data_IF_200810366432
#
_entry.id   IF_200810366432
#
_cell.length_a   1.000
_cell.length_b   1.000
_cell.length_c   1.000
_cell.angle_alpha   90.00
_cell.angle_beta   90.00
_cell.angle_gamma   90.00
#
_symmetry.space_group_name_H-M   'P 1'
#
loop_
_entity.id
_entity.type
_entity.pdbx_description
1 polymer ?
#
# COMPACT_ATOMS: atom_id res chain seq x y z
N UNK A 1 -2.91 15.07 26.32
CA UNK A 1 -3.94 15.27 26.34
C UNK A 1 -5.09 13.99 25.83
N UNK A 2 -5.74 13.15 26.53
CA UNK A 2 -6.94 12.39 26.06
C UNK A 2 -8.42 13.24 26.02
N UNK A 3 -8.22 14.12 26.47
CA UNK A 3 -10.03 15.05 26.56
C UNK A 3 -10.14 15.71 25.26
N UNK A 4 -8.77 16.18 24.24
CA UNK A 4 -8.76 16.57 23.39
C UNK A 4 -8.64 15.83 22.06
N UNK A 5 -8.71 14.74 22.32
CA UNK A 5 -8.66 13.18 20.99
C UNK A 5 -9.79 13.36 20.40
N UNK A 6 -9.89 13.71 19.05
CA UNK A 6 -11.58 13.08 18.70
C UNK A 6 -11.64 11.80 18.36
N UNK A 7 -12.50 11.43 18.47
CA UNK A 7 -13.06 9.66 17.98
C UNK A 7 -12.81 9.26 16.79
N UNK A 8 -12.12 8.57 16.14
CA UNK A 8 -11.98 7.44 15.12
C UNK A 8 -13.13 7.37 15.04
N UNK A 9 -13.55 7.92 13.10
CA UNK A 9 -15.08 7.08 13.42
C UNK A 9 -14.85 6.08 11.85
N UNK A 10 -14.13 7.01 10.54
CA UNK A 10 -13.59 6.57 9.55
C UNK A 10 -12.65 6.32 9.11
N UNK A 11 -11.99 5.10 8.72
CA UNK A 11 -10.32 4.95 8.68
C UNK A 11 -10.56 5.48 7.14
N UNK A 12 -9.35 6.53 7.00
CA UNK A 12 -8.81 6.49 5.63
C UNK A 12 -8.28 5.39 4.40
N UNK A 13 -8.26 5.79 3.39
CA UNK A 13 -7.62 5.14 2.50
C UNK A 13 -5.94 4.46 3.25
N UNK A 14 -6.08 2.99 3.18
CA UNK A 14 -4.63 2.20 2.80
C UNK A 14 -4.55 1.17 2.32
N UNK A 15 -2.90 0.29 2.63
CA UNK A 15 -2.71 -0.38 1.21
C UNK A 15 -1.35 -0.92 2.10
N UNK A 16 -1.32 -2.21 1.34
CA UNK A 16 -0.02 -2.98 2.60
C UNK A 16 0.49 -4.09 1.69
N UNK A 17 1.55 -4.28 1.23
CA UNK A 17 2.07 -5.18 0.76
C UNK A 17 2.32 -6.20 1.20
N UNK A 18 1.98 -7.59 1.07
CA UNK A 18 1.85 -9.17 2.11
C UNK A 18 2.95 -9.73 1.38
N UNK A 19 2.98 -9.62 0.27
CA UNK A 19 4.09 -10.88 -0.73
C UNK A 19 4.78 -9.57 -1.26
N UNK A 20 6.30 -10.09 -1.19
CA UNK A 20 7.31 -10.61 -0.50
C UNK A 20 7.44 -9.85 0.49
N UNK A 21 7.94 -10.74 1.98
CA UNK A 21 8.14 -9.75 3.18
C UNK A 21 8.97 -9.01 3.06
N UNK A 22 9.06 -7.74 3.83
CA UNK A 22 10.78 -7.23 4.00
C UNK A 22 11.56 -8.03 4.58
N UNK A 23 12.65 -7.48 3.67
CA UNK A 23 13.66 -8.96 3.26
C UNK A 23 14.29 -9.59 3.03
N UNK A 24 12.90 -10.18 2.33
CA UNK A 24 13.07 -11.01 1.44
C UNK A 24 14.08 -11.33 0.21
N UNK A 25 14.91 -12.44 0.34
CA UNK A 25 16.02 -12.72 -1.08
C UNK A 25 15.00 -13.80 -2.11
N UNK A 26 15.25 -13.45 -3.00
CA UNK A 26 14.21 -13.90 -4.67
C UNK A 26 15.29 -13.91 -5.79
N UNK A 27 14.87 -14.91 -6.28
CA UNK A 27 15.68 -14.86 -7.72
C UNK A 27 15.25 -13.67 -8.64
N UNK A 28 15.96 -13.50 -9.17
CA UNK A 28 15.99 -12.46 -9.97
C UNK A 28 14.93 -12.43 -11.62
N UNK A 29 14.41 -11.55 -12.21
CA UNK A 29 13.64 -11.83 -13.07
C UNK A 29 12.22 -11.85 -12.88
N UNK A 30 10.84 -12.17 -13.33
CA UNK A 30 9.72 -11.99 -12.77
C UNK A 30 9.38 -12.41 -11.55
N UNK A 31 8.78 -11.39 -11.03
CA UNK A 31 8.35 -11.54 -9.27
C UNK A 31 6.70 -10.90 -9.26
N UNK A 32 5.94 -11.69 -8.24
CA UNK A 32 4.81 -11.53 -7.97
C UNK A 32 4.67 -10.17 -6.70
N UNK A 33 3.90 -9.12 -6.69
CA UNK A 33 3.79 -8.27 -5.65
C UNK A 33 2.39 -7.73 -5.14
N UNK A 34 1.81 -8.81 -3.62
CA UNK A 34 0.60 -8.80 -3.66
C UNK A 34 -0.04 -8.24 -2.29
N UNK A 35 -1.10 -7.77 -1.94
CA UNK A 35 -1.56 -7.36 -0.81
C UNK A 35 -2.94 -7.00 -0.58
N UNK A 36 -3.42 -5.93 0.14
CA UNK A 36 -4.54 -5.64 0.01
C UNK A 36 -4.79 -3.75 -0.03
N UNK A 37 -5.51 -3.31 -0.21
CA UNK A 37 -6.41 -2.08 0.00
C UNK A 37 -7.30 -1.57 1.01
N UNK A 38 -7.72 -1.16 1.21
CA UNK A 38 -9.08 -0.44 1.74
C UNK A 38 -9.28 0.72 2.47
N UNK A 39 -10.61 1.43 2.19
CA UNK A 39 -11.12 2.57 2.46
C UNK A 39 -12.08 2.71 4.00
N UNK A 40 -12.63 3.97 4.04
CA UNK A 40 -13.75 4.11 5.30
C UNK A 40 -15.48 3.28 4.98
N UNK A 41 -15.49 2.22 4.03
CA UNK A 41 -16.34 0.98 4.11
C UNK A 41 -17.46 2.25 2.95
N UNK A 42 -17.73 2.96 2.91
CA UNK A 42 -18.38 3.87 1.56
C UNK A 42 -17.80 4.59 0.47
N UNK A 43 -16.48 4.23 0.44
CA UNK A 43 -15.90 4.35 -0.70
C UNK A 43 -15.05 2.89 -1.47
N UNK A 44 -15.35 2.85 -2.60
CA UNK A 44 -14.19 1.44 -2.81
C UNK A 44 -13.38 1.82 -3.99
N UNK A 45 -12.11 0.65 -3.17
CA UNK A 45 -10.99 0.67 -3.85
C UNK A 45 -10.98 1.16 -5.23
N UNK A 46 -10.44 2.25 -6.24
CA UNK A 46 -11.05 1.94 -7.71
C UNK A 46 -9.40 2.24 -8.31
N UNK A 47 -8.16 2.22 -7.81
CA UNK A 47 -6.85 2.10 -8.04
C UNK A 47 -5.81 1.93 -7.24
N UNK A 48 -4.67 0.87 -7.56
CA UNK A 48 -3.83 0.33 -6.70
C UNK A 48 -2.45 0.38 -7.75
N UNK A 49 -1.50 1.02 -7.38
CA UNK A 49 -0.26 1.50 -8.16
C UNK A 49 0.93 0.92 -7.08
N UNK A 50 1.65 0.31 -7.79
CA UNK A 50 3.11 -0.38 -6.52
C UNK A 50 4.28 0.10 -8.06
N UNK A 51 5.03 0.69 -6.66
CA UNK A 51 6.36 1.01 -6.95
C UNK A 51 7.45 -0.05 -7.20
N UNK A 52 8.61 -0.66 -8.24
CA UNK A 52 9.67 -0.92 -7.43
C UNK A 52 10.66 -0.54 -6.83
N UNK A 53 10.93 1.11 -7.09
CA UNK A 53 11.72 2.27 -7.13
C UNK A 53 11.67 3.31 -6.12
N UNK A 54 11.79 3.20 -4.53
CA UNK A 54 10.93 3.84 -3.89
C UNK A 54 9.98 4.90 -4.61
N UNK A 55 9.07 5.16 -5.23
CA UNK A 55 8.20 5.48 -5.87
C UNK A 55 8.24 6.73 -6.56
N UNK A 56 9.59 6.33 -7.57
CA UNK A 56 10.16 6.49 -8.86
C UNK A 56 8.57 6.69 -9.64
N UNK A 57 8.93 5.73 -10.16
CA UNK A 57 7.71 4.74 -11.06
C UNK A 57 6.64 4.08 -10.88
N UNK A 58 5.82 3.97 -11.23
CA UNK A 58 4.68 3.54 -10.81
C UNK A 58 3.66 2.32 -11.96
N UNK A 59 3.26 0.83 -11.84
CA UNK A 59 2.93 0.20 -12.34
C UNK A 59 1.13 0.24 -11.56
N UNK A 60 0.43 -0.08 -12.40
CA UNK A 60 -1.21 0.13 -11.47
C UNK A 60 -1.04 -1.81 -11.67
N UNK A 61 -1.64 -1.89 -10.56
CA UNK A 61 -1.95 -3.02 -9.97
C UNK A 61 -3.09 -3.70 -10.40
N UNK A 62 -3.21 -5.12 -10.42
CA UNK A 62 -5.11 -5.62 -11.33
C UNK A 62 -5.72 -6.29 -9.88
N UNK A 63 -6.73 -6.33 -9.75
CA UNK A 63 -7.69 -6.40 -8.59
C UNK A 63 -7.18 -8.47 -8.73
N UNK A 64 -7.87 -9.08 -7.75
CA UNK A 64 -7.89 -10.47 -7.50
C UNK A 64 -9.55 -10.76 -7.22
N UNK A 65 -10.31 -9.72 -6.68
CA UNK A 65 -11.83 -9.81 -6.08
C UNK A 65 -12.23 -8.60 -6.79
N UNK A 66 -13.78 -9.09 -7.02
CA UNK A 66 -14.78 -7.42 -7.43
C UNK A 66 -14.47 -6.43 -6.72
N UNK A 67 -14.28 -4.92 -6.35
CA UNK A 67 -14.73 -4.14 -5.25
C UNK A 67 -16.19 -3.82 -4.58
N UNK A 68 -16.02 -3.98 -3.73
CA UNK A 68 -17.42 -3.89 -2.80
C UNK A 68 -17.11 -3.03 -1.17
N UNK A 69 -18.59 -2.87 -1.14
CA UNK A 69 -18.07 -1.69 0.16
C UNK A 69 -17.86 -2.52 1.57
N UNK A 70 -16.92 -2.17 2.49
CA UNK A 70 -16.72 -3.04 3.14
C UNK A 70 -16.26 -4.15 3.39
N UNK A 71 -15.49 -4.74 2.07
CA UNK A 71 -14.06 -5.44 2.07
C UNK A 71 -13.13 -4.95 1.49
N UNK A 72 -11.83 -5.68 1.64
CA UNK A 72 -10.80 -5.45 0.87
C UNK A 72 -10.36 -5.81 -0.38
N UNK A 73 -10.10 -4.52 -0.99
CA UNK A 73 -9.41 -4.68 -2.62
C UNK A 73 -8.14 -5.72 -2.54
N UNK A 74 -7.82 -7.21 -2.79
CA UNK A 74 -6.93 -7.67 -3.28
C UNK A 74 -6.43 -7.20 -4.14
N UNK A 75 -5.19 -7.54 -4.34
CA UNK A 75 -4.39 -6.46 -5.53
C UNK A 75 -3.06 -7.64 -5.64
N UNK A 76 -2.74 -7.75 -6.84
CA UNK A 76 -1.15 -8.10 -7.92
C UNK A 76 -0.63 -7.06 -8.75
N UNK A 77 0.33 -7.41 -8.31
CA UNK A 77 1.59 -6.62 -9.65
C UNK A 77 2.70 -7.48 -9.75
N UNK A 78 3.05 -7.72 -11.62
CA UNK A 78 3.76 -8.32 -11.59
C UNK A 78 4.98 -8.00 -12.52
N UNK A 79 6.34 -7.95 -11.72
CA UNK A 79 7.70 -7.14 -12.02
C UNK A 79 8.56 -8.06 -13.22
N UNK A 80 9.28 -7.49 -13.87
CA UNK A 80 10.48 -8.47 -14.55
C UNK A 80 11.19 -7.43 -13.98
N UNK A 81 12.36 -7.79 -12.79
CA UNK A 81 13.76 -6.57 -12.10
C UNK A 81 14.79 -7.61 -12.39
N UNK A 82 15.81 -6.98 -12.65
CA UNK A 82 16.90 -6.86 -12.82
C UNK A 82 17.41 -7.42 -11.54
N UNK A 83 18.77 -8.78 -11.02
CA UNK A 83 19.61 -8.62 -9.51
C UNK A 83 19.74 -7.43 -9.13
N UNK A 84 19.61 -7.53 -7.09
CA UNK A 84 20.15 -6.05 -6.67
C UNK A 84 18.88 -5.64 -5.69
N UNK A 85 19.27 -4.92 -5.02
CA UNK A 85 18.33 -4.19 -4.19
C UNK A 85 16.97 -3.45 -4.63
N UNK A 86 15.61 -3.29 -4.06
CA UNK A 86 14.65 -2.78 -4.61
C UNK A 86 13.96 -2.49 -3.37
N UNK A 87 13.62 -1.49 -3.71
CA UNK A 87 12.30 -0.83 -2.85
C UNK A 87 10.72 -0.90 -2.84
N UNK A 88 10.20 -1.67 -2.37
CA UNK A 88 8.86 -1.88 -3.16
C UNK A 88 7.78 -1.20 -2.41
N UNK A 89 7.25 -0.13 -2.83
CA UNK A 89 6.04 0.81 -2.44
C UNK A 89 4.63 1.05 -2.70
N UNK A 90 3.69 0.78 -2.12
CA UNK A 90 2.64 0.78 -2.83
C UNK A 90 1.45 1.96 -2.07
N UNK A 91 0.55 2.42 -3.07
CA UNK A 91 -0.61 3.49 -2.66
C UNK A 91 -1.55 2.99 -3.64
N UNK A 92 -2.91 3.35 -3.18
CA UNK A 92 -4.05 3.36 -3.39
C UNK A 92 -4.89 4.70 -3.37
N UNK A 93 -5.94 4.50 -4.22
CA UNK A 93 -7.18 5.66 -4.58
C UNK A 93 -8.22 5.18 -4.37
N UNK A 94 -9.48 5.63 -3.59
CA UNK A 94 -10.72 5.41 -3.56
C UNK A 94 -11.82 5.84 -4.91
N UNK A 95 -12.79 6.03 -4.44
CA UNK A 95 -13.85 6.75 -5.73
C UNK A 95 -14.03 7.92 -5.36
N UNK A 96 -13.83 8.52 -4.28
CA UNK A 96 -13.94 9.88 -4.03
C UNK A 96 -12.09 10.49 -4.11
N UNK A 97 -11.12 9.89 -4.52
CA UNK A 97 -9.77 10.07 -5.08
C UNK A 97 -9.34 10.47 -3.84
N UNK A 98 -9.83 10.00 -2.39
CA UNK A 98 -8.62 9.86 -1.44
C UNK A 98 -7.34 9.36 -1.72
N UNK A 99 -6.68 9.74 -0.88
CA UNK A 99 -5.56 8.29 -1.32
C UNK A 99 -4.15 9.15 0.24
N UNK A 100 -2.89 7.75 -0.17
CA UNK A 100 -1.97 7.65 0.74
C UNK A 100 -1.35 9.06 1.55
N UNK A 101 -1.01 9.64 2.38
CA UNK A 101 0.35 10.49 2.62
C UNK A 101 1.70 9.93 1.84
N UNK A 102 2.66 10.35 1.40
CA UNK A 102 3.61 9.87 0.83
C UNK A 102 5.07 8.74 2.33
N UNK A 103 4.84 10.21 3.27
CA UNK A 103 5.68 9.69 4.57
C UNK A 103 5.30 9.87 5.52
N UNK A 104 5.47 8.95 6.68
CA UNK A 104 5.05 8.17 7.87
C UNK A 104 5.35 9.91 8.64
N UNK A 105 5.94 10.99 8.25
CA UNK A 105 6.16 12.11 9.26
C UNK A 105 5.21 12.64 8.74
N UNK A 106 4.48 12.57 7.72
CA UNK A 106 3.07 13.46 7.54
C UNK A 106 2.11 13.07 8.06
N UNK A 107 1.83 11.62 9.42
CA UNK A 107 1.08 11.47 10.01
C UNK A 107 1.39 11.17 11.70
N UNK A 108 2.37 11.05 11.72
CA UNK A 108 3.20 10.74 13.27
C UNK A 108 2.03 11.72 14.41
N UNK A 109 1.81 10.82 15.21
CA UNK A 109 1.14 11.05 16.39
C UNK A 109 2.04 10.45 17.67
N UNK A 110 1.70 10.96 18.57
CA UNK A 110 2.19 10.81 19.66
C UNK A 110 1.43 8.93 19.78
N UNK A 111 0.68 8.94 19.60
CA UNK A 111 -0.52 7.57 19.97
C UNK A 111 0.17 6.68 18.93
N UNK A 112 0.15 6.89 17.96
CA UNK A 112 0.48 5.87 16.45
C UNK A 112 -0.87 5.63 15.54
N UNK A 113 -2.03 5.89 15.77
CA UNK A 113 -2.78 5.91 15.00
C UNK A 113 -2.91 6.30 14.21
N UNK A 114 -3.78 5.73 13.06
CA UNK A 114 -3.97 5.99 11.55
C UNK A 114 -2.85 6.30 10.89
N UNK A 115 -1.83 5.61 10.91
CA UNK A 115 -0.85 5.86 10.07
C UNK A 115 -1.50 5.06 8.70
N UNK A 116 -1.63 5.15 8.08
CA UNK A 116 -1.71 5.06 6.49
C UNK A 116 -0.75 5.66 5.17
N UNK A 117 0.58 6.38 5.30
CA UNK A 117 1.74 6.83 4.64
C UNK A 117 2.07 5.54 3.80
N UNK A 118 2.35 5.46 2.75
CA UNK A 118 2.19 4.21 1.75
C UNK A 118 3.39 3.31 2.35
N UNK A 119 3.09 2.10 2.34
CA UNK A 119 3.68 1.44 2.86
C UNK A 119 5.24 0.79 1.86
N UNK A 120 6.05 0.64 2.57
CA UNK A 120 7.05 0.53 1.79
C UNK A 120 7.80 -1.07 2.41
N UNK A 121 8.65 -2.04 1.48
CA UNK A 121 9.28 -3.20 1.96
C UNK A 121 10.58 -3.02 0.69
N UNK A 122 11.83 -3.37 1.57
CA UNK A 122 13.31 -3.84 0.51
C UNK A 122 13.01 -5.06 0.44
N UNK A 123 13.50 -5.33 -0.81
CA UNK A 123 13.75 -6.91 -0.77
C UNK A 123 15.32 -6.77 -1.72
N UNK A 124 15.74 -8.08 -1.84
CA UNK A 124 16.95 -8.62 -2.81
C UNK A 124 16.62 -9.37 -3.62
N UNK A 125 17.01 -9.18 -4.85
CA UNK A 125 16.88 -10.29 -6.36
C UNK A 125 18.26 -10.38 -6.54
N UNK A 126 18.03 -12.14 -6.76
CA UNK A 126 19.60 -12.89 -7.26
C UNK A 126 19.91 -13.26 -8.45
#
# INVERSE_FOLDING_TARGET
DYQDGMQLTKLPVNSVIVRPQDRSLLPAGQIAVEGYAMSDGEHEITWISVSPDGGETWQRAEFLNEPQLWTWQLWRAEFDLPPGRHELVVRAWDSAANSQPETIASVWNFKGYVNNAWHRIKITLK
#
